data_IF_718771439984
#
_entry.id   IF_718771439984
#
_cell.length_a   1.000
_cell.length_b   1.000
_cell.length_c   1.000
_cell.angle_alpha   90.00
_cell.angle_beta   90.00
_cell.angle_gamma   90.00
#
_symmetry.space_group_name_H-M   'P 1'
#
loop_
_entity.id
_entity.type
_entity.pdbx_description
1 polymer ?
#
# COMPACT_ATOMS: atom_id res chain seq x y z
N UNK A 1 4.77 22.27 -7.29
CA UNK A 1 5.13 20.61 -7.43
C UNK A 1 6.56 20.73 -7.73
N UNK A 2 7.19 21.01 -8.58
CA UNK A 2 8.66 21.07 -8.55
C UNK A 2 9.21 21.97 -7.68
N UNK A 3 10.45 21.21 -6.80
CA UNK A 3 10.92 21.51 -5.83
C UNK A 3 12.64 22.06 -6.22
N UNK A 4 13.04 21.07 -6.93
CA UNK A 4 14.59 21.40 -7.38
C UNK A 4 14.28 21.09 -9.05
N UNK A 5 15.16 21.69 -9.38
CA UNK A 5 16.13 20.87 -10.71
C UNK A 5 17.37 20.79 -10.78
N UNK A 6 17.82 19.67 -11.43
CA UNK A 6 19.15 19.05 -11.55
C UNK A 6 19.33 19.02 -12.84
N UNK A 7 20.76 19.95 -13.23
CA UNK A 7 20.70 19.32 -14.74
C UNK A 7 22.67 18.66 -14.23
N UNK A 8 22.38 17.59 -14.75
CA UNK A 8 23.87 17.05 -14.59
C UNK A 8 24.05 16.99 -16.05
N UNK A 9 25.36 17.43 -16.46
CA UNK A 9 26.19 17.32 -17.76
C UNK A 9 26.83 15.98 -17.80
N UNK A 10 26.80 15.07 -18.52
CA UNK A 10 27.63 13.99 -19.14
C UNK A 10 28.00 13.72 -19.96
N UNK A 11 29.37 13.32 -19.83
CA UNK A 11 30.30 13.33 -21.03
C UNK A 11 29.27 12.33 -21.85
N UNK A 12 29.56 13.06 -22.93
CA UNK A 12 28.87 12.16 -24.47
C UNK A 12 29.60 11.72 -25.75
N UNK A 13 29.54 10.62 -26.14
CA UNK A 13 29.99 10.21 -27.59
C UNK A 13 28.83 9.76 -28.44
N UNK A 14 28.92 10.73 -29.60
CA UNK A 14 28.17 10.80 -30.69
C UNK A 14 26.60 11.65 -30.57
N UNK A 15 25.94 11.94 -30.82
CA UNK A 15 24.99 13.14 -31.44
C UNK A 15 23.94 12.26 -30.27
N UNK A 16 23.80 11.85 -29.42
CA UNK A 16 23.06 10.79 -28.98
C UNK A 16 21.97 12.22 -27.60
N UNK A 17 20.91 12.08 -27.13
CA UNK A 17 20.38 13.30 -25.95
C UNK A 17 19.83 12.14 -24.96
N UNK A 18 20.01 11.81 -24.42
CA UNK A 18 19.25 11.13 -23.48
C UNK A 18 18.68 11.51 -22.59
N UNK A 19 17.26 11.70 -22.21
CA UNK A 19 16.17 12.41 -21.44
C UNK A 19 15.96 11.66 -20.36
N UNK A 20 16.10 11.52 -18.95
CA UNK A 20 15.31 10.85 -17.71
C UNK A 20 14.37 12.21 -16.95
N UNK A 21 13.35 11.62 -16.84
CA UNK A 21 12.51 12.44 -15.80
C UNK A 21 12.45 11.35 -14.65
N UNK A 22 12.54 11.82 -13.54
CA UNK A 22 12.33 11.35 -11.90
C UNK A 22 11.54 11.93 -11.48
N UNK A 23 10.72 11.18 -10.26
CA UNK A 23 9.98 12.30 -9.59
C UNK A 23 10.33 11.20 -7.77
N UNK A 24 10.76 12.20 -7.14
CA UNK A 24 11.22 11.94 -5.59
C UNK A 24 9.50 11.27 -5.09
N UNK A 25 9.90 10.81 -3.86
CA UNK A 25 9.01 10.20 -3.00
C UNK A 25 8.55 11.68 -2.48
N UNK A 26 7.12 11.54 -1.79
CA UNK A 26 6.47 12.69 -0.70
C UNK A 26 7.35 12.84 0.20
N UNK A 27 7.71 11.52 0.86
CA UNK A 27 8.23 11.56 2.12
C UNK A 27 9.57 11.87 1.92
N UNK A 28 10.10 13.28 1.97
CA UNK A 28 11.49 13.67 1.59
C UNK A 28 12.33 13.34 2.91
N UNK A 29 13.23 12.20 1.93
CA UNK A 29 14.03 11.70 2.98
C UNK A 29 15.67 12.01 2.23
N UNK A 30 15.56 13.12 1.91
CA UNK A 30 17.09 13.70 1.51
C UNK A 30 17.38 14.65 2.34
N UNK A 31 18.86 14.65 3.17
CA UNK A 31 19.54 16.40 3.57
C UNK A 31 20.57 16.63 2.21
N UNK A 32 21.18 17.48 2.37
CA UNK A 32 21.61 18.36 1.40
C UNK A 32 23.00 18.61 2.38
N UNK A 33 24.22 18.14 1.81
CA UNK A 33 25.61 18.23 2.94
C UNK A 33 26.57 18.24 2.34
N UNK A 34 27.06 19.43 2.68
CA UNK A 34 28.69 19.55 2.11
C UNK A 34 30.00 19.23 3.28
N UNK A 35 30.26 18.82 2.39
CA UNK A 35 32.70 18.24 3.19
C UNK A 35 32.79 19.08 2.67
N UNK A 36 33.61 19.85 3.61
CA UNK A 36 35.04 20.82 3.26
C UNK A 36 36.11 20.42 4.34
N UNK A 37 37.38 21.11 3.95
CA UNK A 37 38.15 20.72 5.24
C UNK A 37 38.08 21.47 6.59
N UNK A 38 37.56 21.92 7.03
CA UNK A 38 36.49 22.31 7.80
C UNK A 38 35.26 22.34 8.81
N UNK A 39 34.67 20.79 8.06
CA UNK A 39 34.09 20.07 8.84
C UNK A 39 33.19 19.88 7.90
N UNK A 40 31.66 19.49 8.28
CA UNK A 40 30.86 18.70 7.59
C UNK A 40 29.40 19.95 8.01
N UNK A 41 29.09 19.78 6.82
CA UNK A 41 27.96 21.13 6.79
C UNK A 41 26.49 20.70 6.40
N UNK A 42 25.77 20.54 7.43
CA UNK A 42 24.38 20.05 6.89
C UNK A 42 23.35 20.87 6.60
N UNK A 43 22.32 20.81 5.68
CA UNK A 43 21.41 21.61 5.26
C UNK A 43 20.26 21.77 6.61
N UNK A 44 19.95 23.23 7.32
CA UNK A 44 19.23 23.03 8.42
C UNK A 44 17.74 22.50 7.85
N UNK A 45 16.77 21.70 8.41
CA UNK A 45 15.59 21.31 8.41
C UNK A 45 14.99 21.50 9.08
N UNK A 46 13.42 22.10 8.21
CA UNK A 46 12.37 22.49 9.33
C UNK A 46 12.27 21.58 10.89
N UNK A 47 12.63 22.22 11.82
CA UNK A 47 12.33 21.54 13.15
C UNK A 47 11.09 21.61 13.86
N UNK A 48 10.12 22.31 13.37
CA UNK A 48 8.83 22.15 13.80
C UNK A 48 7.53 22.01 12.32
N UNK A 49 7.70 21.21 11.55
CA UNK A 49 6.58 20.63 10.43
C UNK A 49 5.43 21.03 10.65
N UNK A 50 5.02 20.33 12.49
CA UNK A 50 3.69 20.22 12.21
C UNK A 50 2.83 21.60 12.51
N UNK A 51 3.77 22.61 12.24
CA UNK A 51 3.07 24.20 12.14
C UNK A 51 2.48 24.55 10.53
N UNK A 52 2.95 23.63 9.59
CA UNK A 52 1.90 23.62 8.35
C UNK A 52 0.87 22.80 8.42
N UNK A 53 0.72 22.18 9.46
CA UNK A 53 -0.78 21.33 9.18
C UNK A 53 -1.97 21.90 9.66
N UNK A 54 -3.19 21.90 9.38
CA UNK A 54 -4.24 22.87 9.20
C UNK A 54 -4.60 22.56 10.50
N UNK A 55 -4.69 23.17 11.49
CA UNK A 55 -5.45 22.86 13.04
C UNK A 55 -6.79 21.87 12.77
N UNK A 56 -6.34 20.80 12.89
CA UNK A 56 -7.61 20.00 12.97
C UNK A 56 -7.79 19.36 14.64
N UNK A 57 -9.16 19.34 14.65
CA UNK A 57 -9.79 18.88 15.77
C UNK A 57 -10.06 17.64 15.84
N UNK A 58 -9.58 17.05 16.85
CA UNK A 58 -10.08 15.60 17.35
C UNK A 58 -11.55 15.10 16.78
N UNK A 59 -12.34 16.16 16.79
CA UNK A 59 -13.79 15.92 17.28
C UNK A 59 -14.48 15.42 15.71
N UNK A 60 -13.99 15.26 14.34
CA UNK A 60 -14.13 14.66 13.54
C UNK A 60 -13.01 13.04 12.82
N UNK A 61 -12.64 12.91 13.88
CA UNK A 61 -11.62 11.94 13.31
C UNK A 61 -12.42 10.40 13.42
N UNK A 62 -13.21 10.26 14.42
CA UNK A 62 -14.07 9.40 14.82
C UNK A 62 -15.66 8.92 13.92
N UNK A 63 -16.00 10.01 13.81
CA UNK A 63 -17.22 9.68 12.93
C UNK A 63 -17.14 8.96 12.07
N UNK A 64 -17.97 8.06 11.47
CA UNK A 64 -18.40 7.34 10.72
C UNK A 64 -17.02 5.93 10.37
N UNK A 65 -16.29 5.93 11.23
CA UNK A 65 -15.50 4.29 10.97
C UNK A 65 -16.42 3.12 11.12
N UNK A 66 -16.65 1.87 10.14
CA UNK A 66 -17.02 1.11 10.29
C UNK A 66 -16.40 -0.16 10.61
N UNK A 67 -16.58 -0.58 11.99
CA UNK A 67 -15.98 -2.02 12.24
C UNK A 67 -16.05 -2.99 11.72
N UNK A 68 -14.72 -3.75 10.94
CA UNK A 68 -14.72 -4.98 10.16
C UNK A 68 -13.98 -6.14 11.05
N UNK A 69 -14.85 -7.14 11.62
CA UNK A 69 -14.64 -8.50 12.18
C UNK A 69 -14.05 -9.27 11.22
N UNK A 70 -12.68 -9.75 11.14
CA UNK A 70 -11.63 -10.67 9.86
C UNK A 70 -11.87 -11.61 10.75
N UNK A 71 -12.30 -11.96 11.82
CA UNK A 71 -12.38 -13.15 12.45
C UNK A 71 -14.06 -14.16 12.17
N UNK A 72 -14.61 -13.52 11.19
CA UNK A 72 -15.59 -14.26 10.12
C UNK A 72 -15.48 -14.71 9.22
N UNK A 73 -16.17 -15.66 9.01
CA UNK A 73 -16.15 -16.55 7.46
C UNK A 73 -15.80 -14.98 6.28
N UNK A 74 -15.10 -15.71 5.31
CA UNK A 74 -15.09 -14.45 4.12
C UNK A 74 -16.41 -13.96 2.88
N UNK A 75 -16.95 -14.85 3.15
CA UNK A 75 -18.45 -14.12 2.50
C UNK A 75 -18.76 -13.46 3.46
N UNK A 76 -19.05 -13.57 5.01
CA UNK A 76 -19.46 -12.42 5.97
C UNK A 76 -18.63 -11.28 5.87
N UNK A 77 -17.69 -11.41 5.85
CA UNK A 77 -16.82 -10.35 5.74
C UNK A 77 -16.67 -9.22 4.24
N UNK A 78 -17.43 -10.25 3.24
CA UNK A 78 -17.82 -9.63 1.93
C UNK A 78 -18.93 -9.10 1.96
N UNK A 79 -19.75 -9.20 2.27
CA UNK A 79 -21.04 -8.96 2.84
C UNK A 79 -21.09 -7.90 3.55
N UNK A 80 -20.43 -7.89 4.40
CA UNK A 80 -20.37 -6.44 5.72
C UNK A 80 -19.67 -5.26 4.50
N UNK A 81 -18.74 -5.25 3.97
CA UNK A 81 -17.86 -4.63 3.08
C UNK A 81 -18.87 -3.98 1.92
N UNK A 82 -19.60 -4.75 1.25
CA UNK A 82 -20.35 -4.66 0.22
C UNK A 82 -21.95 -3.67 0.45
N UNK A 83 -21.71 -3.51 2.15
CA UNK A 83 -22.99 -1.95 2.31
C UNK A 83 -22.44 -0.94 2.17
N UNK A 84 -21.13 -1.01 2.16
CA UNK A 84 -20.51 0.52 2.50
C UNK A 84 -19.75 0.73 1.32
N UNK A 85 -20.25 2.14 0.63
CA UNK A 85 -19.69 2.92 -0.76
C UNK A 85 -18.17 3.18 -0.54
N UNK A 86 -17.12 3.10 -1.60
CA UNK A 86 -15.77 3.63 -1.65
C UNK A 86 -15.51 4.93 -0.90
N UNK A 87 -14.15 5.41 -0.25
CA UNK A 87 -14.17 6.00 1.03
C UNK A 87 -14.71 5.82 1.72
N UNK A 88 -15.25 4.92 1.70
CA UNK A 88 -15.54 4.44 3.75
C UNK A 88 -14.60 4.17 4.45
N UNK A 89 -14.05 5.24 5.72
CA UNK A 89 -13.21 4.70 6.87
C UNK A 89 -13.93 3.25 7.50
N UNK A 90 -12.78 2.33 7.24
CA UNK A 90 -12.72 1.13 8.19
C UNK A 90 -11.50 0.88 9.09
N UNK A 91 -11.86 -0.37 10.68
CA UNK A 91 -11.36 -0.46 11.17
C UNK A 91 -11.78 -1.73 11.57
N UNK A 92 -10.17 -2.55 11.40
CA UNK A 92 -9.58 -4.11 10.90
C UNK A 92 -9.68 -4.81 12.02
N UNK A 93 -10.53 -5.13 12.85
CA UNK A 93 -9.72 -6.39 14.09
C UNK A 93 -9.80 -7.83 13.45
N UNK A 94 -8.75 -8.51 14.13
CA UNK A 94 -8.60 -10.10 13.63
C UNK A 94 -7.24 -10.61 12.76
N UNK A 95 -7.43 -11.33 12.31
CA UNK A 95 -6.42 -12.03 11.57
C UNK A 95 -6.17 -11.40 10.06
N UNK A 96 -4.90 -11.01 9.63
CA UNK A 96 -4.36 -10.91 8.41
C UNK A 96 -3.32 -11.93 7.83
N UNK A 97 -3.51 -12.90 6.70
CA UNK A 97 -2.02 -12.84 5.50
C UNK A 97 -1.06 -12.01 5.00
N UNK A 98 -0.19 -11.75 5.23
CA UNK A 98 0.52 -11.08 4.98
C UNK A 98 1.33 -11.92 3.53
N UNK A 99 1.25 -11.51 2.50
CA UNK A 99 2.18 -11.97 1.22
C UNK A 99 2.11 -10.72 0.41
N UNK A 100 3.63 -10.60 -0.41
CA UNK A 100 3.75 -9.66 -1.23
C UNK A 100 4.58 -10.38 -2.58
N UNK A 101 5.74 -9.47 -3.90
CA UNK A 101 5.59 -10.05 -4.89
C UNK A 101 6.19 -11.43 -5.12
N UNK A 102 6.98 -12.07 -4.05
CA UNK A 102 7.81 -13.19 -4.21
C UNK A 102 6.57 -14.27 -3.71
N UNK A 103 6.21 -14.20 -2.82
CA UNK A 103 5.10 -15.23 -2.40
C UNK A 103 4.17 -15.27 -3.31
N UNK A 104 3.23 -14.04 -4.07
CA UNK A 104 2.68 -14.02 -4.87
C UNK A 104 2.83 -14.68 -6.31
N UNK A 105 4.17 -14.84 -6.74
CA UNK A 105 4.51 -15.35 -8.04
C UNK A 105 4.75 -17.17 -7.33
N UNK A 106 5.52 -17.30 -6.18
CA UNK A 106 5.80 -18.95 -5.88
C UNK A 106 4.21 -19.65 -5.95
N UNK A 107 3.13 -19.07 -5.34
CA UNK A 107 1.83 -19.69 -4.67
C UNK A 107 1.50 -19.43 -6.08
N UNK A 108 1.80 -18.91 -7.40
CA UNK A 108 1.08 -18.93 -8.69
C UNK A 108 1.76 -19.95 -8.87
N UNK A 109 3.28 -20.02 -9.08
CA UNK A 109 4.10 -21.33 -10.08
C UNK A 109 3.42 -22.49 -8.91
N UNK A 110 3.18 -22.40 -8.03
CA UNK A 110 2.37 -24.12 -7.33
C UNK A 110 1.30 -24.11 -7.92
N UNK A 111 0.15 -23.07 -7.98
CA UNK A 111 -1.07 -23.58 -8.63
C UNK A 111 -1.00 -23.88 -10.13
N UNK A 112 -0.25 -23.37 -10.81
CA UNK A 112 0.30 -23.50 -12.48
C UNK A 112 0.44 -25.13 -12.61
N UNK A 113 1.42 -25.72 -11.05
CA UNK A 113 2.01 -27.39 -11.41
C UNK A 113 0.91 -27.90 -10.96
N UNK A 114 -0.37 -27.98 -10.45
CA UNK A 114 -1.66 -28.06 -10.20
C UNK A 114 -2.07 -28.14 -9.02
N UNK A 115 -1.30 -27.61 -8.07
CA UNK A 115 -1.47 -27.70 -6.39
C UNK A 115 -2.22 -26.50 -6.65
N UNK A 116 -3.68 -26.65 -5.08
CA UNK A 116 -4.71 -25.84 -5.10
C UNK A 116 -4.36 -24.55 -4.23
N UNK A 117 -5.33 -23.58 -4.69
CA UNK A 117 -5.55 -22.50 -4.13
C UNK A 117 -4.80 -22.65 -2.34
N UNK A 118 -3.80 -22.40 -1.91
CA UNK A 118 -3.80 -21.82 -0.46
C UNK A 118 -5.03 -21.64 0.58
N UNK A 119 -5.35 -22.51 1.34
CA UNK A 119 -6.42 -22.23 2.42
C UNK A 119 -5.95 -20.94 3.19
N UNK A 120 -4.89 -20.53 3.47
CA UNK A 120 -5.32 -19.38 4.28
C UNK A 120 -5.41 -17.76 3.49
N UNK A 121 -5.39 -18.00 1.80
CA UNK A 121 -5.76 -17.14 0.90
C UNK A 121 -7.21 -17.21 0.45
N UNK A 122 -8.05 -18.25 1.10
CA UNK A 122 -9.38 -18.50 0.81
C UNK A 122 -9.99 -17.60 2.58
N UNK A 123 -9.62 -18.36 3.33
CA UNK A 123 -10.06 -17.39 4.63
C UNK A 123 -10.11 -16.12 4.87
N UNK A 124 -8.87 -15.98 4.88
CA UNK A 124 -8.13 -14.55 5.38
C UNK A 124 -8.02 -13.07 4.61
N UNK A 125 -8.27 -12.13 5.04
CA UNK A 125 -7.44 -11.01 4.17
C UNK A 125 -6.07 -10.93 3.72
N UNK A 126 -5.84 -10.25 2.51
CA UNK A 126 -4.76 -10.41 2.16
C UNK A 126 -3.69 -9.02 2.31
N UNK A 127 -2.71 -8.76 3.22
CA UNK A 127 -2.35 -7.37 3.26
C UNK A 127 -0.47 -7.44 2.30
N UNK A 128 -0.58 -6.75 1.30
CA UNK A 128 0.51 -6.38 0.73
C UNK A 128 1.76 -5.43 1.31
N UNK A 129 2.67 -6.17 2.08
CA UNK A 129 3.57 -6.07 2.99
C UNK A 129 4.96 -6.60 3.35
N UNK A 130 5.58 -6.55 4.15
CA UNK A 130 6.66 -7.01 4.98
C UNK A 130 7.13 -6.67 5.75
N UNK A 131 7.79 -7.30 7.01
CA UNK A 131 8.12 -6.84 8.53
C UNK A 131 9.37 -6.37 8.10
N UNK A 132 9.45 -5.11 9.21
CA UNK A 132 11.20 -4.91 9.30
C UNK A 132 11.94 -5.53 9.83
N UNK A 133 13.39 -5.76 10.54
CA UNK A 133 13.84 -6.61 11.30
C UNK A 133 13.30 -6.25 13.06
N UNK A 134 12.44 -7.12 13.58
CA UNK A 134 11.78 -6.94 15.11
C UNK A 134 12.34 -6.34 16.16
N UNK A 135 12.68 -5.14 16.45
CA UNK A 135 13.19 -4.42 17.65
C UNK A 135 13.00 -5.68 18.42
N UNK A 136 13.88 -5.51 19.97
CA UNK A 136 13.31 -6.10 21.25
C UNK A 136 12.10 -5.66 22.06
N UNK A 137 11.49 -6.28 22.34
CA UNK A 137 10.14 -5.75 23.32
C UNK A 137 8.76 -5.70 22.37
N UNK A 138 8.54 -5.67 20.97
CA UNK A 138 8.11 -5.61 20.18
C UNK A 138 7.13 -6.75 19.74
N UNK A 139 6.49 -6.46 18.79
CA UNK A 139 6.01 -7.82 18.69
C UNK A 139 6.05 -7.80 16.91
N UNK A 140 6.73 -6.50 16.47
CA UNK A 140 7.30 -6.44 15.24
C UNK A 140 7.93 -4.97 14.99
N UNK A 141 8.98 -4.82 14.14
CA UNK A 141 9.11 -3.69 13.19
C UNK A 141 8.48 -3.13 12.41
N UNK A 142 9.31 -1.80 11.61
CA UNK A 142 8.25 -1.71 10.73
C UNK A 142 7.42 -2.35 10.05
N UNK A 143 5.94 -2.46 9.31
CA UNK A 143 4.79 -3.07 8.68
C UNK A 143 3.99 -2.18 8.40
N UNK A 144 4.61 -1.55 6.93
CA UNK A 144 4.09 -0.23 6.29
C UNK A 144 3.23 -1.56 4.92
N UNK A 145 2.44 -0.71 4.78
CA UNK A 145 2.24 -1.21 3.08
C UNK A 145 2.76 -1.12 1.77
N UNK A 146 2.97 -1.89 1.18
CA UNK A 146 3.83 -2.09 -0.29
C UNK A 146 2.98 -1.51 -1.03
N UNK A 147 3.35 -1.24 -2.64
CA UNK A 147 2.37 -0.52 -3.54
C UNK A 147 1.63 -1.93 -4.25
N UNK A 148 0.65 -1.50 -4.36
CA UNK A 148 -0.21 -2.40 -4.78
C UNK A 148 -0.16 -2.64 -5.98
N UNK A 149 -0.19 -2.11 -6.92
CA UNK A 149 0.12 -2.37 -8.43
C UNK A 149 1.19 -3.30 -9.09
N UNK A 150 1.95 -3.70 -7.69
CA UNK A 150 3.06 -4.70 -8.05
C UNK A 150 2.17 -6.19 -8.03
N UNK A 151 1.09 -6.34 -7.47
CA UNK A 151 0.11 -7.84 -7.83
C UNK A 151 -1.03 -7.56 -8.18
N UNK A 152 -1.45 -6.53 -9.41
CA UNK A 152 -2.53 -6.27 -9.99
C UNK A 152 -2.90 -7.82 -10.72
N UNK A 153 -1.76 -8.61 -11.34
CA UNK A 153 -1.52 -9.51 -12.99
C UNK A 153 -1.91 -10.76 -11.29
N UNK A 154 -1.95 -10.69 -10.27
CA UNK A 154 -2.19 -12.30 -9.87
C UNK A 154 -3.73 -12.27 -9.20
N UNK A 155 -4.18 -10.60 -8.91
CA UNK A 155 -5.67 -10.50 -8.40
C UNK A 155 -7.08 -11.41 -9.23
N UNK A 156 -7.29 -11.30 -10.85
CA UNK A 156 -8.45 -12.13 -11.04
C UNK A 156 -7.44 -13.57 -11.22
N UNK A 157 -6.73 -13.92 -11.43
CA UNK A 157 -6.05 -15.37 -11.04
C UNK A 157 -6.63 -15.86 -9.80
N UNK A 158 -6.56 -15.14 -8.98
CA UNK A 158 -6.23 -16.05 -7.47
C UNK A 158 -7.97 -15.56 -7.32
N UNK A 159 -8.32 -14.69 -7.33
CA UNK A 159 -10.33 -14.53 -6.89
C UNK A 159 -11.12 -15.43 -7.81
N UNK A 160 -10.57 -16.10 -9.00
CA UNK A 160 -11.45 -16.87 -9.91
C UNK A 160 -11.14 -18.08 -9.36
N UNK A 161 -10.28 -18.26 -8.94
CA UNK A 161 -9.72 -19.74 -8.01
C UNK A 161 -10.38 -19.41 -6.34
N UNK A 162 -11.34 -18.62 -6.09
CA UNK A 162 -11.97 -18.80 -4.88
C UNK A 162 -10.37 -18.00 -3.70
N UNK A 163 -9.46 -17.24 -4.09
CA UNK A 163 -8.61 -16.98 -3.04
C UNK A 163 -8.45 -14.94 -3.15
N UNK A 164 -7.64 -14.73 -2.48
CA UNK A 164 -7.20 -13.28 -2.04
C UNK A 164 -8.59 -12.15 -2.64
N UNK A 165 -9.94 -12.29 -1.79
CA UNK A 165 -10.95 -11.41 -1.67
C UNK A 165 -11.07 -10.37 -1.60
N UNK A 166 -9.92 -10.04 -0.61
CA UNK A 166 -10.31 -8.61 0.33
C UNK A 166 -8.23 -8.75 0.51
N UNK A 167 -8.21 -7.28 -0.21
CA UNK A 167 -6.80 -7.00 -0.21
C UNK A 167 -6.44 -5.82 0.14
N UNK A 168 -5.63 -5.66 1.11
CA UNK A 168 -4.94 -4.86 1.87
C UNK A 168 -3.51 -3.98 1.68
N UNK A 169 -3.56 -2.65 0.70
CA UNK A 169 -2.19 -2.24 0.43
C UNK A 169 -2.36 -0.79 0.29
N UNK A 170 -0.81 -0.23 -0.43
CA UNK A 170 -1.02 1.40 -1.02
C UNK A 170 -1.36 1.76 -2.18
N UNK A 171 -1.68 2.66 -2.91
CA UNK A 171 -1.77 3.05 -3.81
C UNK A 171 -3.26 3.09 -5.10
N UNK A 172 -2.89 3.11 -6.14
CA UNK A 172 -3.93 2.67 -6.71
C UNK A 172 -3.46 1.38 -7.86
N UNK A 173 -5.11 0.73 -7.95
CA UNK A 173 -4.44 -0.28 -8.88
C UNK A 173 -4.99 0.24 -10.06
N UNK A 174 -4.75 -1.35 -11.16
CA UNK A 174 -5.49 -1.17 -12.57
C UNK A 174 -6.62 -1.48 -12.74
N UNK A 175 -7.11 -1.00 -13.77
CA UNK A 175 -8.99 -1.52 -14.27
C UNK A 175 -9.01 -2.65 -14.46
N UNK A 176 -7.93 -3.71 -14.50
CA UNK A 176 -8.05 -5.05 -14.43
C UNK A 176 -8.75 -5.43 -12.93
N UNK A 177 -7.88 -4.96 -12.18
CA UNK A 177 -8.29 -5.05 -10.59
C UNK A 177 -9.37 -4.79 -10.40
N UNK A 178 -9.97 -3.66 -10.56
CA UNK A 178 -11.50 -3.34 -10.61
C UNK A 178 -12.06 -4.14 -11.16
N UNK A 179 -12.07 -4.89 -12.46
CA UNK A 179 -12.66 -5.68 -12.83
C UNK A 179 -12.91 -7.06 -12.21
N UNK A 180 -11.85 -7.43 -12.02
CA UNK A 180 -12.14 -8.41 -11.32
C UNK A 180 -12.41 -8.53 -9.78
N UNK A 181 -12.59 -7.69 -9.24
CA UNK A 181 -13.27 -7.07 -7.95
C UNK A 181 -14.92 -7.48 -8.30
N UNK A 182 -15.45 -6.62 -9.37
CA UNK A 182 -16.40 -6.47 -9.96
C UNK A 182 -17.13 -7.83 -10.01
N UNK A 183 -16.23 -8.84 -10.88
CA UNK A 183 -16.81 -10.01 -11.45
C UNK A 183 -16.90 -11.10 -10.45
N UNK A 184 -16.05 -11.05 -9.27
CA UNK A 184 -15.68 -12.10 -8.14
C UNK A 184 -15.90 -12.10 -6.73
N UNK A 185 -16.60 -10.55 -6.78
CA UNK A 185 -16.98 -10.15 -5.33
C UNK A 185 -15.47 -9.90 -4.61
N UNK A 186 -14.89 -9.29 -4.52
CA UNK A 186 -13.56 -8.84 -3.97
C UNK A 186 -13.27 -7.19 -3.95
N UNK A 187 -12.74 -7.01 -2.86
CA UNK A 187 -12.46 -5.54 -2.25
C UNK A 187 -11.25 -5.17 -2.41
N UNK A 188 -10.62 -4.03 -2.48
CA UNK A 188 -9.28 -3.52 -2.45
C UNK A 188 -9.56 -2.43 -1.45
N UNK A 189 -9.05 -2.50 -0.43
CA UNK A 189 -8.88 -1.27 0.86
C UNK A 189 -7.30 -0.86 0.72
N UNK A 190 -7.40 0.23 0.81
CA UNK A 190 -6.34 1.08 0.92
C UNK A 190 -5.77 1.59 2.33
N UNK A 191 -4.23 1.20 2.83
CA UNK A 191 -3.91 1.72 3.97
C UNK A 191 -2.78 2.79 3.50
N UNK A 192 -2.19 3.41 4.83
CA UNK A 192 -1.74 4.94 4.98
C UNK A 192 0.06 3.96 4.77
N UNK A 193 0.92 4.98 4.00
CA UNK A 193 2.35 3.65 3.64
C UNK A 193 3.16 4.99 5.01
N UNK A 194 2.23 6.03 5.24
CA UNK A 194 3.79 6.89 6.29
C UNK A 194 3.54 6.11 7.61
N UNK A 195 2.91 5.64 8.18
CA UNK A 195 2.76 5.57 9.94
C UNK A 195 3.04 4.34 10.01
N UNK A 196 4.11 3.79 9.00
CA UNK A 196 4.00 2.33 9.27
C UNK A 196 5.01 1.79 10.51
N UNK A 197 5.78 2.40 11.54
CA UNK A 197 5.98 2.17 12.58
C UNK A 197 4.70 1.92 13.63
N UNK A 198 4.11 3.12 13.59
CA UNK A 198 2.88 3.35 14.55
C UNK A 198 1.61 2.50 13.86
N UNK A 199 1.61 1.92 12.70
CA UNK A 199 0.71 1.14 12.65
C UNK A 199 1.21 -0.51 13.03
N UNK A 200 2.41 -0.84 13.20
CA UNK A 200 3.07 -1.81 14.19
C UNK A 200 3.06 -2.06 15.12
N UNK A 201 3.04 -0.94 15.83
CA UNK A 201 3.70 -0.70 17.46
C UNK A 201 1.60 -0.75 17.96
N UNK A 202 1.06 -0.02 17.09
CA UNK A 202 -0.32 0.37 17.48
C UNK A 202 -1.62 -0.90 17.23
N UNK A 203 -1.71 -1.33 16.63
CA UNK A 203 -2.35 -2.26 15.58
C UNK A 203 -2.25 -3.43 15.70
N UNK A 204 -0.66 -4.17 15.30
CA UNK A 204 -0.49 -5.19 15.38
C UNK A 204 -0.19 -5.85 16.87
N UNK A 205 -0.53 -7.11 16.81
CA UNK A 205 -0.54 -7.59 18.04
C UNK A 205 0.28 -9.15 18.50
N UNK A 206 0.65 -9.60 17.15
CA UNK A 206 1.16 -10.94 16.82
C UNK A 206 1.68 -11.10 15.46
N UNK A 207 2.92 -11.90 15.20
CA UNK A 207 3.45 -11.81 14.26
C UNK A 207 3.82 -13.16 13.75
N UNK A 208 3.70 -14.22 13.08
CA UNK A 208 4.42 -15.40 12.77
C UNK A 208 4.68 -15.70 11.21
N UNK A 209 5.37 -16.74 11.11
CA UNK A 209 5.79 -17.04 9.69
C UNK A 209 4.64 -18.32 9.25
N UNK A 210 3.95 -18.15 8.17
CA UNK A 210 3.04 -19.05 7.74
C UNK A 210 3.35 -20.12 6.63
N UNK A 211 4.34 -19.30 5.79
CA UNK A 211 4.89 -20.39 4.38
C UNK A 211 5.68 -19.66 3.93
N UNK A 212 6.16 -20.24 3.06
CA UNK A 212 7.97 -19.64 2.43
C UNK A 212 8.85 -18.93 3.26
N UNK A 213 9.54 -19.54 4.51
CA UNK A 213 10.01 -19.08 5.42
C UNK A 213 11.62 -18.12 4.89
N UNK A 214 12.49 -19.67 4.15
CA UNK A 214 13.25 -19.01 3.50
C UNK A 214 13.03 -17.58 2.09
N UNK A 215 12.00 -16.90 2.19
CA UNK A 215 12.01 -15.46 1.75
C UNK A 215 12.44 -14.72 2.48
N UNK A 216 12.86 -14.82 3.76
CA UNK A 216 12.27 -13.92 4.93
C UNK A 216 11.43 -12.64 4.57
N UNK A 217 11.39 -11.39 4.64
CA UNK A 217 10.94 -10.52 4.82
C UNK A 217 9.78 -10.70 3.67
N UNK A 218 9.60 -11.29 2.51
CA UNK A 218 8.86 -11.87 1.62
C UNK A 218 8.33 -13.35 1.94
N UNK A 219 8.33 -13.75 2.96
CA UNK A 219 7.53 -14.78 3.49
C UNK A 219 6.20 -14.51 3.16
N UNK A 220 5.39 -15.60 3.38
CA UNK A 220 4.14 -15.61 3.88
C UNK A 220 3.84 -15.46 5.80
N UNK A 221 3.46 -14.17 6.06
CA UNK A 221 3.23 -14.34 7.18
C UNK A 221 1.66 -14.46 7.68
N UNK A 222 1.52 -14.34 8.72
CA UNK A 222 0.29 -14.57 9.49
C UNK A 222 0.15 -13.45 10.86
N UNK A 223 -0.83 -12.74 10.46
CA UNK A 223 -0.50 -11.52 11.97
C UNK A 223 -2.31 -10.95 12.18
N UNK A 224 -2.10 -11.20 14.03
CA UNK A 224 -3.21 -10.81 14.50
C UNK A 224 -3.33 -8.91 14.37
N UNK A 225 -4.06 -8.27 13.90
CA UNK A 225 -4.63 -7.06 13.72
C UNK A 225 -5.36 -6.75 15.24
N UNK A 226 -5.37 -4.83 15.65
CA UNK A 226 -6.49 -4.49 16.41
C UNK A 226 -6.77 -3.24 16.02
N UNK A 227 -7.62 -2.53 15.59
CA UNK A 227 -8.47 -1.31 15.13
C UNK A 227 -7.38 -0.98 14.14
N UNK A 228 -7.08 -1.67 13.09
CA UNK A 228 -6.00 -1.72 11.77
C UNK A 228 -6.75 -0.68 11.08
N UNK A 229 -5.94 0.70 10.86
CA UNK A 229 -7.32 1.61 9.79
C UNK A 229 -6.69 1.52 8.41
N UNK A 230 -8.45 1.63 7.78
CA UNK A 230 -8.15 1.23 6.76
C UNK A 230 -9.01 2.17 5.67
N UNK A 231 -9.29 1.80 4.31
CA UNK A 231 -10.38 2.75 3.56
C UNK A 231 -10.76 1.72 2.63
N UNK A 232 -11.89 1.62 1.82
CA UNK A 232 -12.50 0.87 0.60
C UNK A 232 -12.31 2.40 -0.22
N UNK A 233 -11.24 1.15 -1.20
CA UNK A 233 -10.80 1.87 -2.56
C UNK A 233 -11.58 1.49 -3.58
N UNK A 234 -11.49 0.32 -3.49
CA UNK A 234 -12.33 -0.72 -4.77
C UNK A 234 -13.35 -2.09 -4.18
N UNK A 235 -14.38 -1.78 -4.75
CA UNK A 235 -15.59 -2.20 -4.48
C UNK A 235 -16.40 -3.91 -5.38
N UNK A 236 -16.87 -4.51 -4.81
CA UNK A 236 -17.44 -5.54 -5.38
C UNK A 236 -18.65 -5.03 -6.50
N UNK A 237 -18.55 -3.98 -6.71
CA UNK A 237 -19.71 -3.26 -7.76
C UNK A 237 -18.90 -2.62 -8.63
N UNK A 238 -17.66 -2.63 -8.89
CA UNK A 238 -16.68 -2.01 -9.91
C UNK A 238 -16.80 -0.75 -9.48
N UNK A 239 -16.72 0.12 -8.60
CA UNK A 239 -16.86 1.28 -8.16
C UNK A 239 -14.94 1.62 -7.65
N UNK A 240 -14.34 2.70 -7.87
CA UNK A 240 -12.77 2.59 -7.49
C UNK A 240 -12.66 4.25 -7.47
N UNK A 241 -12.15 4.51 -5.95
CA UNK A 241 -11.77 5.82 -5.60
C UNK A 241 -11.13 6.83 -6.30
N UNK A 242 -9.77 5.86 -6.94
CA UNK A 242 -9.35 7.08 -8.21
C UNK A 242 -9.48 6.92 -9.37
N UNK A 243 -10.40 6.53 -9.79
CA UNK A 243 -10.65 6.68 -11.28
C UNK A 243 -12.34 7.71 -10.70
N UNK A 244 -12.55 8.00 -9.81
CA UNK A 244 -13.56 8.83 -9.34
C UNK A 244 -13.07 10.28 -9.08
N UNK A 245 -12.03 10.26 -8.46
CA UNK A 245 -11.12 11.14 -8.30
C UNK A 245 -10.29 11.90 -9.53
N UNK A 246 -9.92 10.83 -9.72
CA UNK A 246 -8.74 11.52 -11.23
C UNK A 246 -9.55 12.00 -12.44
N UNK A 247 -10.18 13.12 -12.41
CA UNK A 247 -10.13 14.29 -13.41
C UNK A 247 -8.90 13.93 -14.22
N UNK A 248 -8.94 14.10 -15.46
CA UNK A 248 -7.96 14.45 -16.19
C UNK A 248 -7.61 15.93 -16.27
N UNK A 249 -6.54 16.44 -15.61
CA UNK A 249 -6.37 17.96 -15.58
C UNK A 249 -6.44 17.92 -17.20
N UNK A 250 -7.00 18.99 -18.25
CA UNK A 250 -6.75 19.52 -19.08
C UNK A 250 -5.18 20.57 -18.76
N UNK A 251 -4.15 20.46 -19.35
CA UNK A 251 -3.10 21.28 -19.42
C UNK A 251 -3.65 22.29 -20.57
N UNK A 252 -4.11 23.30 -20.10
CA UNK A 252 -3.89 24.34 -21.13
C UNK A 252 -3.24 24.77 -21.64
N UNK A 253 -3.52 24.65 -22.92
CA UNK A 253 -2.53 24.94 -24.19
C UNK A 253 -1.91 26.00 -23.89
N UNK A 254 -0.48 26.06 -23.46
CA UNK A 254 0.67 27.31 -23.16
C UNK A 254 0.22 27.98 -24.64
N UNK A 255 -0.49 29.62 -24.18
CA UNK A 255 -0.69 30.19 -25.54
C UNK A 255 0.96 30.66 -25.65
N UNK A 256 2.04 31.12 -26.43
CA UNK A 256 2.81 31.84 -26.55
C UNK A 256 3.05 32.93 -26.59
N UNK A 257 3.81 33.67 -25.45
CA UNK A 257 3.86 34.70 -25.21
C UNK A 257 3.92 35.70 -26.54
N UNK A 258 3.32 36.73 -27.09
CA UNK A 258 3.44 37.56 -27.88
C UNK A 258 4.81 38.46 -27.73
#
# INVERSE_FOLDING_TARGET
FCHDVRVVRLPRHGASLPIAIAVSCSADRQVKAKITRDGVFIEELERDPAHFLPETTDEHLDENVVAIDLNQPMDAIRAELSKHPVKTRVSLTGTIVVARDLAHAKIKEAIDKGEPMPQYLKDYAVYYAGPAKTPEGYASGSFGPTTAGRMDSYVNYFQERGGSFVMLAKGNRSQAVTDACKNHGGFYLGSIGGPAARLAQDCIKKVEVLDFEELGMEAVWKIDVVDFPAFIVVDDKGNDFFAQTSKPMTIGKLQPEN
#
